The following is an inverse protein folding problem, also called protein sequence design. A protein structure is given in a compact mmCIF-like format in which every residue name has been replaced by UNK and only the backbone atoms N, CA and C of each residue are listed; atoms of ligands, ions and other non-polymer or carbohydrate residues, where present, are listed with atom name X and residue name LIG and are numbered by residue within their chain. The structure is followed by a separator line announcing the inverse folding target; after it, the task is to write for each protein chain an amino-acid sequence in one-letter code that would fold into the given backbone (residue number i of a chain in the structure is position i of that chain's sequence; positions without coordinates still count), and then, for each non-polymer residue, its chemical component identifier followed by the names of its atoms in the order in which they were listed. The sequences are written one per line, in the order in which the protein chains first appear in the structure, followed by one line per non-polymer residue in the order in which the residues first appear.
data_IF_217977836026
#
_entry.id   IF_217977836026
#
_cell.length_a   1.000
_cell.length_b   1.000
_cell.length_c   1.000
_cell.angle_alpha   90.00
_cell.angle_beta   90.00
_cell.angle_gamma   90.00
#
_symmetry.space_group_name_H-M   'P 1'
#
loop_
_entity.id
_entity.type
_entity.pdbx_description
1 polymer ?
#
# COMPACT_ATOMS: atom_id res chain seq x y z
N UNK A 1 22.16 -2.02 -6.60
CA UNK A 1 20.82 -2.72 -6.83
C UNK A 1 21.00 -3.97 -6.62
N UNK A 2 19.80 -4.89 -5.78
CA UNK A 2 19.18 -6.65 -6.01
C UNK A 2 19.07 -6.45 -7.46
N UNK A 3 19.95 -7.41 -8.30
CA UNK A 3 19.23 -7.69 -9.80
C UNK A 3 19.86 -9.34 -9.90
N UNK A 4 18.80 -9.87 -10.44
CA UNK A 4 19.41 -11.25 -11.37
C UNK A 4 18.75 -11.66 -12.92
N UNK A 5 20.08 -11.75 -13.82
CA UNK A 5 21.28 -11.93 -13.11
C UNK A 5 21.54 -10.34 -12.90
N UNK A 6 22.98 -10.67 -12.28
CA UNK A 6 23.88 -9.37 -11.73
C UNK A 6 24.14 -8.17 -12.30
N UNK A 7 23.88 -8.53 -13.70
CA UNK A 7 24.24 -7.45 -15.25
C UNK A 7 23.13 -6.62 -15.29
N UNK A 8 22.06 -7.72 -15.40
CA UNK A 8 20.26 -6.80 -15.50
C UNK A 8 20.52 -5.21 -15.27
N UNK A 9 20.93 -4.92 -13.90
CA UNK A 9 20.26 -3.40 -13.87
C UNK A 9 21.64 -2.47 -14.43
N UNK A 10 22.39 -2.82 -14.20
CA UNK A 10 24.03 -2.28 -14.89
C UNK A 10 23.79 -2.05 -16.36
N UNK A 11 23.18 -3.12 -17.29
CA UNK A 11 22.81 -3.02 -18.39
C UNK A 11 21.69 -2.19 -18.92
N UNK A 12 21.04 -2.04 -18.14
CA UNK A 12 19.36 -1.49 -18.69
C UNK A 12 19.76 -0.28 -17.86
N UNK A 13 20.92 0.63 -16.96
CA UNK A 13 20.94 1.88 -16.88
C UNK A 13 21.63 2.24 -17.94
N UNK A 14 22.63 1.30 -18.75
CA UNK A 14 23.68 1.84 -19.87
C UNK A 14 22.85 2.38 -21.17
N UNK A 15 21.43 1.80 -21.46
CA UNK A 15 20.82 1.52 -22.38
C UNK A 15 19.79 3.17 -22.06
N UNK A 16 19.10 3.32 -21.02
CA UNK A 16 18.12 3.76 -20.53
C UNK A 16 18.58 5.35 -19.80
N UNK A 17 19.61 5.21 -19.40
CA UNK A 17 19.87 6.17 -17.75
C UNK A 17 20.38 5.33 -16.57
N UNK A 18 21.15 6.05 -15.56
CA UNK A 18 20.71 5.62 -14.26
C UNK A 18 18.93 5.90 -13.92
N UNK A 19 18.66 4.89 -13.15
CA UNK A 19 17.70 4.92 -12.41
C UNK A 19 17.48 4.65 -10.99
N UNK A 20 16.19 5.03 -10.59
CA UNK A 20 16.43 4.85 -8.88
C UNK A 20 15.69 2.90 -9.04
N UNK A 21 16.57 2.63 -8.09
CA UNK A 21 16.46 1.26 -7.28
C UNK A 21 15.83 0.87 -5.87
N UNK A 22 15.71 2.18 -5.12
CA UNK A 22 15.61 1.70 -3.91
C UNK A 22 14.33 2.51 -3.24
N UNK A 23 13.11 2.42 -2.43
CA UNK A 23 12.67 3.05 -1.41
C UNK A 23 12.02 4.29 -2.89
N UNK A 24 11.11 5.59 -2.69
CA UNK A 24 10.29 6.22 -3.50
C UNK A 24 11.20 6.79 -3.96
N UNK A 25 10.98 6.96 -5.53
CA UNK A 25 11.80 7.69 -6.58
C UNK A 25 11.38 9.05 -6.06
N UNK A 26 10.71 9.42 -6.16
CA UNK A 26 10.14 10.46 -6.25
C UNK A 26 10.24 10.94 -4.85
N UNK A 27 11.24 12.92 -4.49
CA UNK A 27 10.93 13.50 -3.02
C UNK A 27 9.72 13.81 -2.38
N UNK A 28 8.93 12.58 -2.72
CA UNK A 28 7.76 12.90 -1.58
C UNK A 28 8.15 14.12 -0.28
N UNK A 29 9.03 13.34 0.45
CA UNK A 29 9.53 14.48 1.79
C UNK A 29 9.64 15.74 1.28
N UNK A 30 10.79 16.18 1.00
CA UNK A 30 11.06 17.69 -0.03
C UNK A 30 8.95 18.51 -0.64
N UNK A 31 8.96 17.70 -1.14
CA UNK A 31 7.10 17.92 -1.84
C UNK A 31 6.18 18.52 -0.09
N UNK A 32 6.08 17.17 0.87
CA UNK A 32 5.09 17.48 2.40
C UNK A 32 5.61 18.54 2.54
N UNK A 33 7.32 19.20 2.99
CA UNK A 33 7.75 19.89 3.62
C UNK A 33 7.89 21.14 2.71
N UNK A 34 7.64 21.39 1.69
CA UNK A 34 7.28 22.50 0.79
C UNK A 34 8.57 23.19 0.80
N UNK A 35 9.95 21.98 0.48
CA UNK A 35 11.35 22.52 0.05
C UNK A 35 11.19 22.52 -1.19
N UNK A 36 9.98 21.12 -1.96
CA UNK A 36 9.95 21.30 -3.80
C UNK A 36 8.78 21.95 -4.18
N UNK A 37 8.58 22.26 -4.92
CA UNK A 37 6.87 22.28 -5.38
C UNK A 37 6.41 21.44 -6.00
N UNK A 38 4.97 21.35 -6.07
CA UNK A 38 4.30 20.70 -6.76
C UNK A 38 4.36 19.96 -8.06
N UNK A 39 5.25 21.15 -8.82
CA UNK A 39 4.93 21.33 -10.38
C UNK A 39 6.55 20.78 -10.68
N UNK A 40 7.22 20.92 -9.67
CA UNK A 40 8.57 20.11 -9.80
C UNK A 40 8.71 18.51 -9.42
N UNK A 41 7.59 18.42 -8.33
CA UNK A 41 7.31 16.88 -7.68
C UNK A 41 6.98 16.03 -9.05
N UNK A 42 5.81 16.91 -9.89
CA UNK A 42 5.19 16.21 -11.17
C UNK A 42 6.09 16.02 -12.24
N UNK A 43 7.06 16.49 -12.06
CA UNK A 43 8.13 16.55 -12.82
C UNK A 43 8.93 15.64 -12.82
N UNK A 44 9.35 15.04 -11.45
CA UNK A 44 9.95 13.94 -11.47
C UNK A 44 8.89 12.73 -11.39
N UNK A 45 7.93 12.45 -11.19
CA UNK A 45 6.80 11.52 -10.89
C UNK A 45 6.81 11.10 -12.56
N UNK A 46 6.90 12.44 -14.03
CA UNK A 46 6.32 11.98 -15.19
C UNK A 46 7.84 11.48 -15.61
N UNK A 47 8.96 11.98 -15.11
CA UNK A 47 10.37 11.82 -15.93
C UNK A 47 10.41 10.05 -15.29
N UNK A 48 9.86 9.56 -14.06
CA UNK A 48 10.04 8.74 -13.87
C UNK A 48 9.17 6.98 -14.73
N UNK A 49 8.30 7.82 -14.49
CA UNK A 49 7.24 6.93 -15.14
C UNK A 49 7.68 6.65 -16.85
N UNK A 50 8.17 7.44 -17.58
CA UNK A 50 8.46 7.53 -18.89
C UNK A 50 9.48 6.59 -18.59
N UNK A 51 10.56 6.84 -17.87
CA UNK A 51 11.62 5.74 -17.73
C UNK A 51 11.30 4.37 -17.32
N UNK A 52 10.31 4.30 -16.54
CA UNK A 52 9.56 2.56 -16.43
C UNK A 52 9.01 2.31 -17.71
N UNK A 53 7.93 3.04 -18.34
CA UNK A 53 7.68 2.47 -19.62
C UNK A 53 8.80 2.17 -20.52
N UNK A 54 9.61 2.73 -20.42
CA UNK A 54 10.93 2.80 -21.54
C UNK A 54 11.88 1.27 -21.19
N UNK A 55 12.03 1.19 -20.16
CA UNK A 55 12.10 -0.06 -18.95
C UNK A 55 11.46 -1.39 -19.69
N UNK A 56 9.88 -1.20 -19.54
CA UNK A 56 9.00 -2.18 -19.20
C UNK A 56 9.01 -2.61 -20.84
N UNK A 57 9.08 -1.55 -22.02
CA UNK A 57 9.11 -2.19 -23.26
C UNK A 57 9.78 -2.73 -23.94
N UNK A 58 11.02 -2.15 -23.34
CA UNK A 58 12.51 -2.99 -23.26
C UNK A 58 12.56 -4.41 -23.11
N UNK A 59 11.91 -4.55 -21.81
CA UNK A 59 12.26 -6.08 -21.46
C UNK A 59 10.63 -6.39 -22.41
N UNK A 60 9.79 -6.56 -22.18
CA UNK A 60 8.44 -6.99 -23.05
C UNK A 60 8.81 -7.46 -24.39
N UNK A 61 9.56 -6.62 -25.19
CA UNK A 61 10.24 -6.82 -26.37
C UNK A 61 11.35 -8.00 -26.40
N UNK A 62 11.77 -8.30 -24.93
CA UNK A 62 12.99 -9.56 -25.10
C UNK A 62 12.63 -10.43 -24.01
N UNK A 63 10.78 -10.78 -23.46
CA UNK A 63 10.88 -12.05 -22.98
C UNK A 63 9.91 -12.48 -23.88
N UNK A 64 10.49 -13.39 -24.74
CA UNK A 64 9.80 -14.39 -25.45
C UNK A 64 8.79 -15.72 -24.91
N UNK A 65 9.32 -16.26 -23.73
CA UNK A 65 8.55 -16.88 -22.58
C UNK A 65 8.74 -16.87 -21.30
N UNK A 66 7.51 -16.54 -20.28
CA UNK A 66 8.10 -16.28 -19.19
C UNK A 66 7.29 -15.33 -18.42
N UNK A 67 7.74 -14.24 -17.22
CA UNK A 67 7.09 -13.28 -17.12
C UNK A 67 7.32 -12.08 -17.07
N UNK A 68 7.03 -11.28 -17.78
CA UNK A 68 7.49 -10.08 -17.91
C UNK A 68 6.60 -8.30 -16.54
N UNK A 69 6.99 -8.07 -16.11
CA UNK A 69 6.83 -7.49 -14.47
C UNK A 69 6.98 -5.99 -14.45
N UNK A 70 6.45 -4.92 -14.48
CA UNK A 70 6.58 -3.68 -14.21
C UNK A 70 5.73 -3.15 -13.03
N UNK A 71 6.01 -2.44 -11.64
CA UNK A 71 5.19 -1.62 -11.19
C UNK A 71 5.48 0.00 -11.59
N UNK A 72 4.18 0.54 -11.90
CA UNK A 72 3.75 1.76 -12.25
C UNK A 72 3.32 2.60 -10.74
N UNK A 73 3.65 3.21 -10.55
CA UNK A 73 3.62 3.96 -9.13
C UNK A 73 3.24 5.19 -9.17
N UNK A 74 3.35 5.93 -10.04
CA UNK A 74 2.60 6.88 -10.56
C UNK A 74 1.68 7.66 -9.91
N UNK A 75 0.17 6.55 -10.04
CA UNK A 75 -1.03 6.53 -9.40
C UNK A 75 -0.83 7.15 -7.77
N UNK A 76 -0.18 5.94 -7.37
CA UNK A 76 0.07 6.26 -6.02
C UNK A 76 0.79 7.74 -6.06
N UNK A 77 1.68 7.64 -5.83
CA UNK A 77 2.67 9.08 -6.07
C UNK A 77 1.54 10.82 -6.21
N UNK A 78 0.89 10.48 -7.54
CA UNK A 78 -0.06 11.63 -7.65
C UNK A 78 -1.46 12.03 -6.86
N UNK A 79 -1.94 10.89 -6.56
CA UNK A 79 -3.24 10.53 -5.25
C UNK A 79 -2.39 10.97 -4.00
N UNK A 80 -1.74 10.50 -3.52
CA UNK A 80 -0.88 11.29 -2.48
C UNK A 80 -0.72 12.90 -2.31
N UNK A 81 0.25 12.78 -3.07
CA UNK A 81 0.61 14.37 -2.44
C UNK A 81 0.16 15.50 -3.13
N UNK A 82 -0.54 15.35 -4.26
CA UNK A 82 -1.57 16.40 -5.55
C UNK A 82 -2.29 16.16 -5.29
N UNK A 83 -3.43 15.40 -5.60
CA UNK A 83 -4.80 14.95 -5.30
C UNK A 83 -5.80 15.80 -6.06
N UNK A 84 -5.70 16.37 -7.15
CA UNK A 84 -5.75 16.92 -8.02
C UNK A 84 -6.65 16.01 -9.20
N UNK A 85 -7.85 15.56 -9.55
CA UNK A 85 -8.71 14.61 -10.32
C UNK A 85 -8.45 15.00 -11.67
N UNK A 86 -8.55 16.55 -12.49
CA UNK A 86 -8.05 16.65 -13.73
C UNK A 86 -6.65 15.77 -14.05
N UNK A 87 -5.79 16.11 -13.10
CA UNK A 87 -4.13 15.58 -13.80
C UNK A 87 -4.49 14.02 -12.69
N UNK A 88 -4.99 13.52 -12.14
CA UNK A 88 -5.19 12.34 -11.87
C UNK A 88 -5.71 10.98 -12.87
N UNK A 89 -6.81 11.86 -13.49
CA UNK A 89 -7.59 11.36 -14.82
C UNK A 89 -6.53 11.25 -16.04
N UNK A 90 -5.88 12.50 -15.95
CA UNK A 90 -4.99 12.71 -17.54
C UNK A 90 -4.28 11.29 -17.13
N UNK A 91 -3.36 10.64 -15.92
CA UNK A 91 -2.29 10.12 -15.94
C UNK A 91 -3.22 8.50 -16.15
N UNK A 92 -4.57 8.52 -15.52
CA UNK A 92 -4.94 7.45 -16.16
C UNK A 92 -5.22 6.89 -17.99
N UNK A 93 -5.23 8.07 -18.33
CA UNK A 93 -5.49 8.16 -19.76
C UNK A 93 -4.58 7.71 -20.10
N UNK A 94 -3.01 7.81 -19.77
CA UNK A 94 -2.18 7.61 -20.14
C UNK A 94 -1.26 6.39 -20.22
N UNK A 95 -1.99 6.03 -19.42
CA UNK A 95 -2.07 4.61 -18.75
C UNK A 95 -2.69 3.66 -19.36
N UNK A 96 -3.45 3.70 -19.72
CA UNK A 96 -4.77 3.21 -20.66
C UNK A 96 -3.55 3.40 -22.20
N UNK A 97 -3.43 3.94 -22.52
CA UNK A 97 -2.23 3.90 -23.58
C UNK A 97 -1.36 3.11 -23.31
N UNK A 98 -0.54 2.76 -22.27
CA UNK A 98 0.42 1.89 -22.42
C UNK A 98 -0.19 0.74 -22.33
N UNK A 99 -1.29 0.23 -21.52
CA UNK A 99 -2.38 -0.54 -22.06
C UNK A 99 -2.60 -1.16 -23.26
N UNK A 100 -2.73 0.15 -24.17
CA UNK A 100 -3.27 -0.23 -25.61
C UNK A 100 -1.92 -0.73 -26.35
N UNK A 101 -0.70 -0.52 -25.85
CA UNK A 101 0.03 -0.37 -26.74
C UNK A 101 1.15 -1.90 -26.34
N UNK A 102 0.82 -1.98 -25.01
CA UNK A 102 1.16 -3.75 -24.74
C UNK A 102 0.61 -4.78 -25.30
N UNK A 103 -1.17 -4.38 -25.88
CA UNK A 103 -2.17 -5.32 -26.10
C UNK A 103 -1.82 -5.55 -27.37
N UNK A 104 -1.15 -4.44 -28.09
CA UNK A 104 -0.67 -4.75 -29.39
C UNK A 104 0.72 -5.70 -29.73
N UNK A 105 1.27 -5.59 -28.24
CA UNK A 105 2.56 -6.89 -28.98
C UNK A 105 2.42 -7.86 -28.26
N UNK A 106 1.24 -7.91 -27.72
CA UNK A 106 0.87 -9.64 -27.26
C UNK A 106 0.57 -10.74 -28.61
N UNK A 107 0.52 -11.68 -28.64
CA UNK A 107 -0.50 -12.86 -28.82
C UNK A 107 -1.54 -13.45 -28.44
N UNK A 108 -2.35 -14.26 -28.89
CA UNK A 108 -3.18 -14.96 -28.26
C UNK A 108 -2.55 -16.34 -27.38
N UNK A 109 -1.66 -16.71 -27.18
CA UNK A 109 -1.13 -17.25 -26.53
C UNK A 109 -0.53 -16.60 -24.93
N UNK A 110 -0.64 -15.21 -25.04
CA UNK A 110 0.21 -14.64 -24.10
C UNK A 110 -1.16 -14.16 -22.70
N UNK A 111 -1.01 -13.80 -21.85
CA UNK A 111 -1.77 -13.10 -20.66
C UNK A 111 -1.34 -11.88 -19.96
N UNK A 112 -2.05 -11.04 -20.33
CA UNK A 112 -1.92 -9.92 -19.83
C UNK A 112 -2.91 -9.60 -18.08
N UNK A 113 -2.21 -9.42 -17.22
CA UNK A 113 -3.04 -8.59 -15.69
C UNK A 113 -2.65 -7.35 -15.89
N UNK A 114 -3.35 -6.65 -15.73
CA UNK A 114 -3.21 -4.78 -14.78
C UNK A 114 -3.67 -5.25 -13.86
N UNK A 115 -3.21 -4.80 -12.88
CA UNK A 115 -3.63 -5.11 -11.18
C UNK A 115 -3.00 -3.67 -10.23
N UNK A 116 -3.94 -3.61 -9.12
CA UNK A 116 -3.58 -2.29 -8.48
C UNK A 116 -3.33 -3.47 -6.89
N UNK A 117 -2.60 -2.95 -6.17
CA UNK A 117 -2.86 -3.78 -4.72
C UNK A 117 -4.19 -2.77 -3.87
N UNK A 118 -3.92 -1.97 -3.67
CA UNK A 118 -5.13 -0.88 -3.07
C UNK A 118 -5.49 -0.15 -3.55
N UNK A 119 -7.05 0.07 -3.78
CA UNK A 119 -7.59 1.49 -3.89
C UNK A 119 -7.04 3.14 -2.77
N UNK A 120 -7.60 3.82 -2.81
CA UNK A 120 -7.20 5.20 -2.25
C UNK A 120 -8.58 5.53 -1.80
N UNK A 121 -8.25 6.87 -0.97
CA UNK A 121 -9.21 7.68 -0.75
C UNK A 121 -8.95 9.01 0.17
N UNK A 122 -9.53 9.50 1.04
CA UNK A 122 -9.21 10.91 1.24
C UNK A 122 -8.93 10.92 2.82
N UNK A 123 -7.85 11.30 3.34
CA UNK A 123 -7.28 11.47 4.45
C UNK A 123 -7.35 12.47 5.24
N UNK A 124 -8.68 13.27 6.35
CA UNK A 124 -9.17 14.18 6.61
C UNK A 124 -8.58 14.57 8.09
N UNK A 125 -8.53 13.09 8.95
CA UNK A 125 -8.35 13.19 10.26
C UNK A 125 -7.79 12.15 10.45
N UNK A 126 -7.11 12.10 11.60
CA UNK A 126 -5.82 10.95 12.79
C UNK A 126 -6.62 11.28 13.92
N UNK A 127 -6.47 9.37 13.74
CA UNK A 127 -6.87 8.73 15.34
C UNK A 127 -5.27 8.70 16.02
N UNK A 128 -5.06 8.94 16.71
CA UNK A 128 -3.62 8.82 17.61
C UNK A 128 -4.32 7.31 18.84
N UNK A 129 -4.19 6.43 18.28
CA UNK A 129 -4.38 5.04 18.88
C UNK A 129 -3.83 5.08 20.07
N UNK A 130 -2.09 5.51 20.57
CA UNK A 130 -1.41 6.08 21.73
C UNK A 130 -1.69 6.69 22.77
N UNK A 131 -2.23 7.96 21.79
CA UNK A 131 -2.58 9.20 23.07
C UNK A 131 -4.02 8.60 23.56
N UNK A 132 -4.57 7.93 23.12
CA UNK A 132 -6.19 7.39 23.52
C UNK A 132 -5.81 6.13 24.03
N UNK A 133 -4.89 5.53 23.79
CA UNK A 133 -4.41 3.91 25.24
C UNK A 133 -3.96 4.60 26.47
N UNK A 134 -2.99 5.75 26.24
CA UNK A 134 -2.50 6.35 27.50
C UNK A 134 -3.48 6.96 28.34
N UNK A 135 -4.77 7.75 27.64
CA UNK A 135 -5.70 8.40 28.14
C UNK A 135 -6.66 7.34 29.16
N UNK A 136 -6.63 5.96 28.39
CA UNK A 136 -7.45 4.89 28.77
C UNK A 136 -6.28 4.34 30.04
N UNK A 137 -5.40 4.29 30.14
CA UNK A 137 -4.54 3.78 31.58
C UNK A 137 -3.59 2.43 30.53
N UNK A 138 -3.58 2.15 29.40
CA UNK A 138 -3.40 0.89 28.14
C UNK A 138 -2.11 1.12 28.04
N UNK A 139 -1.69 2.38 27.41
CA UNK A 139 0.05 2.54 27.46
C UNK A 139 0.85 3.58 28.60
N UNK A 140 1.95 3.19 28.94
CA UNK A 140 2.69 4.08 29.39
C UNK A 140 4.05 4.04 28.62
N UNK A 141 4.67 5.24 28.54
CA UNK A 141 5.73 5.39 27.80
C UNK A 141 6.98 5.48 28.52
N UNK A 142 8.01 5.31 28.00
CA UNK A 142 9.63 5.26 28.25
C UNK A 142 10.07 6.24 27.45
N UNK A 143 10.30 7.48 27.14
CA UNK A 143 11.38 8.71 26.68
C UNK A 143 9.83 8.43 25.36
N UNK A 144 10.17 8.05 24.30
CA UNK A 144 9.42 8.35 22.66
C UNK A 144 9.09 7.00 22.28
N UNK A 145 9.34 5.64 22.87
CA UNK A 145 8.96 4.44 23.12
C UNK A 145 8.08 3.46 24.10
N UNK A 146 6.98 2.60 23.61
CA UNK A 146 6.45 2.15 24.80
C UNK A 146 7.10 1.25 25.94
N UNK A 147 6.70 1.64 27.24
CA UNK A 147 7.40 0.96 28.21
C UNK A 147 6.80 -0.67 28.29
N UNK A 148 7.44 -1.33 27.94
CA UNK A 148 7.12 -2.97 27.53
C UNK A 148 6.39 -3.37 28.96
N UNK A 149 7.01 -3.40 29.94
CA UNK A 149 6.85 -3.73 31.17
C UNK A 149 5.41 -3.15 31.99
N UNK A 150 5.05 -1.80 31.82
CA UNK A 150 4.00 -1.08 32.49
C UNK A 150 2.76 -0.90 31.50
N UNK A 151 2.86 -1.25 30.29
CA UNK A 151 2.00 -1.12 29.11
C UNK A 151 0.99 -2.12 29.13
N UNK A 152 0.00 -2.75 28.42
CA UNK A 152 -1.16 -3.82 27.90
C UNK A 152 -0.84 -3.59 26.68
N UNK A 153 -1.28 -2.23 25.92
CA UNK A 153 -1.49 -2.43 24.34
C UNK A 153 -0.28 -1.38 24.13
N UNK A 154 0.25 -1.25 22.94
CA UNK A 154 0.45 -0.16 22.01
C UNK A 154 0.14 -0.59 20.16
N UNK A 155 -0.02 1.15 19.63
CA UNK A 155 0.04 1.16 18.40
C UNK A 155 1.15 1.15 17.89
N UNK A 156 1.82 0.58 16.70
CA UNK A 156 2.62 0.79 15.82
C UNK A 156 2.71 0.65 14.27
N UNK A 157 3.13 1.03 13.58
CA UNK A 157 2.69 1.28 12.15
C UNK A 157 1.37 1.47 11.63
N UNK A 158 0.75 1.30 10.35
CA UNK A 158 -0.15 1.80 9.68
C UNK A 158 -1.45 1.36 10.68
N UNK A 159 -2.10 0.14 11.11
CA UNK A 159 -2.68 -0.50 11.62
C UNK A 159 -2.54 -1.24 12.55
N UNK A 160 -1.60 -1.36 12.79
CA UNK A 160 -0.76 -2.46 13.91
C UNK A 160 -1.30 -2.06 15.14
N UNK A 161 -1.82 -2.98 16.25
CA UNK A 161 -2.01 -2.61 18.09
C UNK A 161 -1.53 -4.42 18.12
N UNK A 162 -0.51 -4.22 19.20
CA UNK A 162 0.57 -4.89 19.68
C UNK A 162 -0.10 -4.84 21.44
N UNK A 163 -0.67 -6.34 22.10
CA UNK A 163 -1.00 -6.73 23.05
C UNK A 163 0.19 -7.37 24.47
N UNK A 164 0.68 -6.58 25.40
CA UNK A 164 1.45 -7.12 25.97
C UNK A 164 1.11 -7.46 27.52
N UNK A 165 -0.18 -7.74 27.81
CA UNK A 165 -0.72 -8.47 28.46
C UNK A 165 -2.47 -8.28 28.04
N UNK A 166 -3.25 -9.22 29.43
CA UNK A 166 -4.81 -9.07 28.85
C UNK A 166 -5.48 -7.57 28.94
N UNK A 167 -6.27 -7.83 27.43
CA UNK A 167 -6.80 -6.65 27.29
C UNK A 167 -8.33 -6.88 27.15
N UNK A 168 -9.31 -7.59 27.67
CA UNK A 168 -10.22 -7.59 27.64
C UNK A 168 -11.00 -6.38 27.94
N UNK A 169 -12.29 -6.63 26.61
CA UNK A 169 -12.94 -5.78 26.19
C UNK A 169 -12.04 -4.18 25.33
N UNK A 170 -10.65 -4.29 25.28
CA UNK A 170 -9.92 -3.10 24.52
C UNK A 170 -10.58 -3.14 22.88
N UNK A 171 -10.62 -4.43 22.29
CA UNK A 171 -11.81 -4.02 20.92
C UNK A 171 -13.22 -3.45 20.77
N UNK A 172 -13.41 -3.45 22.08
CA UNK A 172 -15.10 -2.88 21.91
C UNK A 172 -15.19 -1.12 22.47
N UNK A 173 -13.89 -1.14 23.12
CA UNK A 173 -13.86 0.27 23.56
C UNK A 173 -12.91 0.89 22.31
N UNK A 174 -12.52 0.62 21.61
CA UNK A 174 -11.86 0.85 20.14
C UNK A 174 -12.81 1.24 19.15
N UNK A 175 -13.82 0.27 19.24
CA UNK A 175 -14.62 0.28 18.41
C UNK A 175 -15.97 1.56 18.77
N UNK A 176 -16.05 1.62 20.14
CA UNK A 176 -17.05 2.33 20.64
C UNK A 176 -16.25 4.17 21.22
N UNK A 177 -15.11 4.46 20.09
CA UNK A 177 -14.37 5.33 19.91
C UNK A 177 -15.07 6.50 19.31
N UNK A 178 -15.48 7.64 19.56
CA UNK A 178 -16.23 8.87 19.23
C UNK A 178 -15.51 10.08 18.71
N UNK A 179 -14.74 10.47 17.77
CA UNK A 179 -14.72 11.77 17.34
C UNK A 179 -15.40 12.80 17.49
N UNK A 180 -14.84 13.91 18.83
CA UNK A 180 -15.86 14.52 19.24
C UNK A 180 -16.38 15.74 18.30
N UNK A 181 -15.19 15.90 17.43
CA UNK A 181 -15.73 16.86 16.02
C UNK A 181 -16.65 16.81 15.17
N UNK A 182 -16.63 15.49 14.76
CA UNK A 182 -17.22 15.09 13.48
C UNK A 182 -18.27 14.23 13.80
N UNK A 183 -18.28 13.78 15.32
CA UNK A 183 -19.44 12.68 15.66
C UNK A 183 -19.04 11.48 14.90
N UNK A 184 -18.44 10.85 14.13
CA UNK A 184 -17.77 10.19 13.71
C UNK A 184 -17.23 8.50 14.30
N UNK A 185 -17.44 7.30 14.03
CA UNK A 185 -16.53 6.48 14.50
C UNK A 185 -15.10 6.06 13.98
N UNK A 186 -13.68 6.37 14.41
CA UNK A 186 -12.47 6.58 13.39
C UNK A 186 -12.38 5.13 12.95
N UNK A 187 -12.89 4.15 13.37
CA UNK A 187 -12.85 2.68 13.21
C UNK A 187 -14.01 1.76 13.34
N UNK A 188 -13.77 1.65 11.53
CA UNK A 188 -14.70 0.98 11.35
C UNK A 188 -14.73 -0.63 11.73
N UNK A 189 -13.74 -1.45 12.02
CA UNK A 189 -13.78 -2.67 12.60
C UNK A 189 -11.38 -2.76 12.85
N UNK A 190 -12.18 -4.37 13.96
CA UNK A 190 -10.73 -4.16 14.87
C UNK A 190 -10.55 -5.39 14.41
N UNK A 191 -9.66 -6.15 13.65
CA UNK A 191 -9.48 -7.81 13.52
C UNK A 191 -8.40 -8.19 14.16
N UNK A 192 -9.09 -9.64 14.82
CA UNK A 192 -7.92 -9.98 15.04
C UNK A 192 -6.80 -11.02 14.26
N UNK A 193 -6.00 -10.36 14.28
CA UNK A 193 -4.16 -11.03 13.46
C UNK A 193 -4.62 -12.54 13.07
N UNK A 194 -4.82 -13.01 14.24
CA UNK A 194 -4.81 -14.70 14.46
C UNK A 194 -6.17 -15.51 13.47
N UNK A 195 -7.07 -14.83 12.97
CA UNK A 195 -7.89 -15.18 12.38
C UNK A 195 -7.84 -14.57 10.27
N UNK A 196 -6.84 -13.59 10.74
CA UNK A 196 -6.35 -13.15 9.25
C UNK A 196 -5.05 -13.33 8.63
N UNK A 197 -3.80 -14.51 9.05
CA UNK A 197 -2.59 -14.25 9.12
C UNK A 197 -2.78 -15.91 9.46
N UNK A 198 -1.86 -17.03 8.53
CA UNK A 198 -1.03 -18.13 9.09
C UNK A 198 0.28 -18.09 8.34
N UNK A 199 0.87 -18.91 8.93
CA UNK A 199 2.50 -19.42 8.47
C UNK A 199 3.43 -18.74 9.82
N UNK A 200 4.91 -19.10 8.74
CA UNK A 200 6.10 -19.11 9.84
C UNK A 200 6.35 -17.71 10.65
N UNK A 201 5.40 -16.88 9.97
CA UNK A 201 6.11 -15.26 10.90
C UNK A 201 4.62 -14.88 11.64
N UNK A 202 3.67 -15.33 11.58
CA UNK A 202 2.37 -14.94 12.57
C UNK A 202 2.75 -14.37 14.15
N UNK A 203 3.86 -14.91 14.42
CA UNK A 203 4.11 -14.42 15.58
C UNK A 203 4.96 -13.17 15.80
N UNK A 204 5.30 -12.57 14.82
CA UNK A 204 5.65 -11.07 14.01
C UNK A 204 4.70 -9.90 13.84
N UNK A 205 3.37 -10.64 13.35
CA UNK A 205 2.08 -9.90 13.31
C UNK A 205 1.82 -9.13 14.48
N UNK A 206 1.23 -7.74 14.23
CA UNK A 206 0.06 -7.11 15.36
C UNK A 206 -0.68 -8.68 16.04
N UNK A 207 -1.49 -8.11 17.01
CA UNK A 207 -2.35 -9.11 17.48
C UNK A 207 -3.63 -8.50 17.33
N UNK A 208 -3.94 -7.20 16.89
CA UNK A 208 -5.12 -6.58 16.41
C UNK A 208 -4.37 -5.97 15.00
N UNK A 209 -5.39 -5.83 13.81
CA UNK A 209 -5.49 -4.84 13.01
C UNK A 209 -6.31 -3.86 13.21
N UNK A 210 -6.28 -2.05 13.12
CA UNK A 210 -7.12 -1.34 12.84
C UNK A 210 -7.82 -1.35 11.78
N UNK A 211 -9.13 -1.07 10.88
CA UNK A 211 -9.78 -0.88 10.09
C UNK A 211 -10.03 0.53 9.90
N UNK A 212 -9.67 1.39 9.60
CA UNK A 212 -10.07 2.42 9.40
C UNK A 212 -11.63 3.04 8.83
N UNK A 213 -12.47 4.01 9.00
CA UNK A 213 -13.22 4.57 8.49
C UNK A 213 -12.40 5.42 7.22
N UNK A 214 -12.62 5.88 6.25
CA UNK A 214 -12.57 6.89 4.96
C UNK A 214 -12.55 7.71 5.75
N UNK A 215 -11.46 8.90 5.42
CA UNK A 215 -11.05 10.00 6.44
C UNK A 215 -10.49 10.20 7.68
N UNK A 216 -10.59 8.84 7.95
CA UNK A 216 -9.17 8.64 9.19
C UNK A 216 -7.82 7.59 8.87
N UNK A 217 -7.22 7.96 9.45
CA UNK A 217 -5.87 7.20 9.31
C UNK A 217 -5.07 7.41 11.11
N UNK A 218 -4.53 6.66 11.12
CA UNK A 218 -3.59 6.65 12.58
C UNK A 218 -2.65 7.68 12.05
N UNK A 219 -2.59 8.54 13.54
CA UNK A 219 -1.56 9.49 13.81
C UNK A 219 0.04 9.51 12.88
N UNK A 220 0.98 10.32 12.62
CA UNK A 220 2.19 10.08 12.35
C UNK A 220 3.10 9.81 13.78
N UNK A 221 2.69 10.07 14.31
CA UNK A 221 3.15 9.86 16.08
C UNK A 221 3.14 8.71 16.29
N UNK A 222 1.72 7.56 16.09
CA UNK A 222 1.14 6.37 16.45
C UNK A 222 2.08 5.60 15.18
N UNK A 223 2.05 5.47 14.54
CA UNK A 223 2.35 4.89 13.19
C UNK A 223 3.96 4.32 13.61
N UNK A 224 5.14 5.56 14.33
CA UNK A 224 6.09 5.46 14.64
C UNK A 224 6.36 5.03 16.11
N UNK A 225 5.10 4.56 16.56
CA UNK A 225 5.27 3.58 18.49
C UNK A 225 5.35 5.17 19.22
N UNK A 226 4.80 6.09 18.77
CA UNK A 226 5.14 7.21 19.94
C UNK A 226 3.98 7.63 20.12
N UNK A 227 3.01 8.69 20.79
CA UNK A 227 2.25 9.34 21.51
C UNK A 227 2.33 10.86 20.84
N UNK A 228 0.93 11.41 20.37
CA UNK A 228 0.79 12.59 20.04
C UNK A 228 0.20 13.39 21.09
N UNK A 229 0.39 14.71 21.01
CA UNK A 229 -0.49 15.15 21.81
C UNK A 229 -2.04 15.33 22.26
N UNK A 230 -2.86 14.96 21.45
CA UNK A 230 -4.17 14.61 20.81
C UNK A 230 -4.65 13.71 20.41
N UNK A 231 -5.63 13.05 20.82
CA UNK A 231 -6.51 11.87 20.22
C UNK A 231 -6.54 11.61 18.99
N UNK A 232 -7.08 13.39 18.33
CA UNK A 232 -7.82 13.67 17.34
C UNK A 232 -7.24 14.97 16.94
N UNK A 233 -6.66 15.13 15.21
CA UNK A 233 -6.63 16.12 14.41
C UNK A 233 -6.79 15.63 12.93
N UNK A 234 -7.01 17.48 13.08
CA UNK A 234 -6.92 17.13 11.00
C UNK A 234 -5.79 17.56 10.48
N UNK A 235 -5.67 16.00 9.34
CA UNK A 235 -4.59 16.56 8.50
C UNK A 235 -4.83 17.54 7.57
N UNK A 236 -3.62 18.53 7.99
CA UNK A 236 -2.78 19.52 7.11
C UNK A 236 -1.98 19.66 6.05
N UNK A 237 -1.30 18.41 6.07
CA UNK A 237 -0.50 17.94 5.31
C UNK A 237 -0.56 18.19 3.83
N UNK A 238 0.28 18.38 2.70
CA UNK A 238 -0.02 18.28 1.94
C UNK A 238 -0.17 16.72 0.85
N UNK A 239 0.33 15.25 1.94
CA UNK A 239 -0.47 14.16 2.23
C UNK A 239 -2.23 13.82 2.09
N UNK A 240 -2.63 14.17 1.52
CA UNK A 240 -4.24 14.44 1.11
C UNK A 240 -5.09 12.71 1.06
N UNK A 241 -4.78 11.90 0.79
CA UNK A 241 -4.91 10.45 0.42
C UNK A 241 -4.55 9.42 0.93
N UNK A 242 -5.02 8.47 1.76
CA UNK A 242 -4.25 7.28 1.98
C UNK A 242 -5.08 6.13 1.96
N UNK A 243 -4.79 4.65 1.79
CA UNK A 243 -5.17 3.62 1.68
C UNK A 243 -5.50 2.35 3.04
N UNK A 244 -5.03 2.97 4.57
CA UNK A 244 -4.68 2.80 5.42
C UNK A 244 -6.72 2.38 6.05
N UNK A 245 -7.36 2.19 5.39
CA UNK A 245 -8.95 1.66 5.67
C UNK A 245 -9.69 0.73 5.55
N UNK A 246 -10.57 -0.06 6.04
CA UNK A 246 -11.18 -1.20 5.97
C UNK A 246 -10.95 -1.02 4.20
N UNK A 247 -11.18 -2.72 4.04
CA UNK A 247 -10.50 -3.20 2.94
C UNK A 247 -11.70 -3.04 1.62
N UNK A 248 -12.97 -3.19 2.40
CA UNK A 248 -14.18 -2.63 1.33
C UNK A 248 -14.27 -1.22 0.77
N UNK A 249 -13.54 -1.04 1.44
CA UNK A 249 -13.46 0.93 1.10
C UNK A 249 -12.37 1.33 0.01
N UNK A 250 -11.04 0.45 -0.09
CA UNK A 250 -9.92 0.32 -1.08
C UNK A 250 -10.56 -0.77 -1.60
N UNK A 251 -10.89 -0.90 -2.69
CA UNK A 251 -10.85 -2.14 -3.40
C UNK A 251 -9.56 -1.93 -4.25
N UNK A 252 -8.72 -2.74 -4.60
CA UNK A 252 -7.75 -2.82 -5.95
C UNK A 252 -8.37 -3.27 -6.86
N UNK A 253 -8.00 -3.47 -8.33
CA UNK A 253 -8.33 -3.43 -9.10
C UNK A 253 -8.02 -5.04 -9.92
N UNK A 254 -8.38 -5.42 -10.68
CA UNK A 254 -7.74 -6.61 -11.76
C UNK A 254 -8.81 -6.59 -13.02
N UNK A 255 -7.73 -6.44 -13.61
CA UNK A 255 -8.01 -6.44 -15.44
C UNK A 255 -7.03 -7.53 -16.10
N UNK A 256 -7.90 -8.10 -16.96
CA UNK A 256 -7.09 -9.35 -18.10
C UNK A 256 -7.55 -9.20 -18.88
N UNK A 257 -6.19 -9.35 -20.25
CA UNK A 257 -7.12 -10.12 -21.39
C UNK A 257 -7.58 -11.56 -21.80
N UNK A 258 -8.03 -11.68 -20.67
CA UNK A 258 -8.71 -12.89 -20.89
C UNK A 258 -9.39 -12.88 -19.66
N UNK A 259 -10.54 -14.13 -19.78
CA UNK A 259 -11.65 -14.45 -18.80
C UNK A 259 -10.97 -14.93 -17.49
N UNK A 260 -11.40 -14.28 -16.09
CA UNK A 260 -10.49 -14.86 -15.09
C UNK A 260 -12.15 -15.04 -13.78
N UNK A 261 -12.05 -15.89 -12.82
CA UNK A 261 -12.78 -17.02 -12.05
C UNK A 261 -13.21 -15.13 -11.66
N UNK A 262 -14.61 -15.12 -10.61
CA UNK A 262 -15.33 -14.12 -9.96
C UNK A 262 -14.52 -14.23 -8.79
N UNK A 263 -14.44 -12.95 -7.69
CA UNK A 263 -14.10 -13.61 -6.86
C UNK A 263 -12.57 -13.23 -5.81
N UNK A 264 -11.90 -12.51 -6.91
CA UNK A 264 -10.36 -12.39 -7.00
C UNK A 264 -9.64 -12.34 -5.32
N UNK A 265 -8.95 -12.77 -4.63
CA UNK A 265 -7.71 -11.78 -4.34
C UNK A 265 -6.68 -11.86 -4.46
N UNK A 266 -6.25 -11.26 -3.97
CA UNK A 266 -4.29 -10.82 -3.72
C UNK A 266 -3.40 -11.94 -3.86
N UNK A 267 -3.72 -12.90 -3.25
CA UNK A 267 -3.02 -14.68 -2.83
C UNK A 267 -3.41 -14.96 -4.08
N UNK A 268 -4.64 -15.37 -4.88
CA UNK A 268 -4.72 -15.98 -6.27
C UNK A 268 -4.25 -15.24 -7.14
N UNK A 269 -3.31 -14.52 -7.31
CA UNK A 269 -2.57 -13.85 -8.41
C UNK A 269 -1.33 -14.64 -8.89
N UNK A 270 -0.39 -15.17 -7.79
CA UNK A 270 0.52 -16.16 -8.01
C UNK A 270 0.68 -17.43 -8.75
N UNK A 271 -0.59 -18.31 -8.32
CA UNK A 271 -1.15 -19.41 -8.69
C UNK A 271 -1.68 -19.42 -10.13
N UNK A 272 -2.33 -18.01 -10.17
CA UNK A 272 -2.87 -18.07 -11.69
C UNK A 272 -1.59 -17.81 -12.70
N UNK A 273 -0.90 -17.15 -12.26
CA UNK A 273 0.81 -16.92 -12.95
C UNK A 273 1.15 -18.21 -13.50
N UNK A 274 1.04 -19.05 -11.95
CA UNK A 274 2.12 -20.04 -12.20
C UNK A 274 1.42 -21.35 -13.39
N UNK A 275 0.01 -21.68 -12.78
CA UNK A 275 -0.64 -22.50 -14.15
C UNK A 275 -0.36 -21.54 -15.56
N UNK A 276 -0.44 -20.56 -15.51
CA UNK A 276 -0.48 -20.37 -17.17
C UNK A 276 0.57 -20.23 -17.62
N UNK A 277 1.58 -20.03 -17.28
CA UNK A 277 3.18 -20.17 -17.57
C UNK A 277 3.30 -22.15 -17.14
N UNK A 278 2.55 -22.99 -17.03
CA UNK A 278 2.68 -24.07 -17.03
C UNK A 278 3.71 -25.03 -15.97
N UNK A 279 3.90 -24.07 -14.62
CA UNK A 279 4.76 -24.32 -13.77
C UNK A 279 3.88 -25.05 -12.35
N UNK A 280 3.66 -25.98 -12.22
CA UNK A 280 3.25 -26.80 -10.54
C UNK A 280 3.45 -25.56 -9.61
N UNK A 281 2.07 -25.48 -8.94
CA UNK A 281 2.07 -24.45 -8.07
C UNK A 281 2.49 -25.18 -6.52
N UNK A 282 3.34 -24.49 -6.01
CA UNK A 282 4.27 -25.56 -4.80
C UNK A 282 2.57 -25.30 -3.50
N UNK A 283 2.83 -26.49 -2.87
CA UNK A 283 1.71 -26.89 -1.92
C UNK A 283 1.50 -25.87 -0.96
N UNK A 284 2.52 -25.26 -0.64
CA UNK A 284 2.71 -23.75 0.51
C UNK A 284 2.24 -22.33 -0.26
N UNK A 285 1.83 -22.14 -0.72
CA UNK A 285 1.31 -21.22 -1.60
C UNK A 285 -0.25 -21.03 -0.92
N UNK A 286 -0.39 -20.16 -0.65
CA UNK A 286 -2.13 -19.74 -0.23
C UNK A 286 -2.66 -19.23 -2.04
N UNK A 287 -3.80 -18.93 -1.76
CA UNK A 287 -5.05 -18.57 -2.92
C UNK A 287 -5.33 -20.04 -3.61
N UNK A 288 -6.09 -19.07 -5.24
CA UNK A 288 -6.50 -20.69 -6.10
C UNK A 288 -6.23 -20.11 -7.14
N UNK A 289 -6.18 -20.97 -8.88
CA UNK A 289 -5.68 -19.74 -9.83
C UNK A 289 -7.15 -19.66 -10.21
N UNK A 290 -7.38 -18.62 -10.86
CA UNK A 290 -8.25 -17.65 -11.12
C UNK A 290 -8.39 -18.05 -13.18
N UNK A 291 -7.78 -19.17 -13.82
CA UNK A 291 -7.97 -19.39 -14.74
C UNK A 291 -9.31 -20.29 -14.97
N UNK A 292 -9.78 -20.30 -16.31
CA UNK A 292 -11.36 -20.91 -16.39
C UNK A 292 -10.92 -21.33 -17.49
#
# INVERSE_FOLDING_TARGET
PVSWPASFAPTLARLHGPFATCGLAEDTGACVDEVLSQEAFLEQVYTIEQEREAQFFHCLERTSEGLCLAVFDAPDRVQHVVNDQPLVDALYEHLDGVVGQTLSKLTADDLLLVLSDHGCGPWRRSFDVNAWLIERGYLVMAGDTPDREKSRAYGLGLSGLYLLGPADGLRQELLAVVDPETGEQPLLDVFESSSLYHGPYCDKAPDLVLAYRPGYRTSRASAQGQAGQTIFSTNTSPWQTDHCFHPDHVPGVLLANRELAPGAHLVDLAPTILESLGVPRPDYLEGKSLCV
#
